data_IF_060522149665
#
_entry.id   IF_060522149665
#
_cell.length_a   1.000
_cell.length_b   1.000
_cell.length_c   1.000
_cell.angle_alpha   90.00
_cell.angle_beta   90.00
_cell.angle_gamma   90.00
#
_symmetry.space_group_name_H-M   'P 1'
#
loop_
_entity.id
_entity.type
_entity.pdbx_description
1 polymer ?
#
# COMPACT_ATOMS: atom_id res chain seq x y z
N UNK A 1 13.18 12.38 -15.01
CA UNK A 1 12.36 11.03 -15.30
C UNK A 1 12.57 10.21 -14.27
N UNK A 2 11.25 10.19 -13.09
CA UNK A 2 11.91 9.15 -12.26
C UNK A 2 11.56 7.87 -12.97
N UNK A 3 13.04 6.79 -12.84
CA UNK A 3 12.63 5.37 -13.16
C UNK A 3 11.82 4.82 -12.97
N UNK A 4 11.73 4.14 -13.24
CA UNK A 4 10.47 2.95 -12.89
C UNK A 4 10.73 2.45 -11.37
N UNK A 5 11.05 2.86 -10.58
CA UNK A 5 10.76 2.75 -9.02
C UNK A 5 9.42 2.41 -8.54
N UNK A 6 9.70 1.15 -8.05
CA UNK A 6 8.20 0.26 -7.46
C UNK A 6 8.85 -0.20 -6.07
N UNK A 7 8.36 0.61 -5.23
CA UNK A 7 7.85 0.44 -3.78
C UNK A 7 7.36 -1.29 -3.79
N UNK A 8 7.78 -2.26 -3.61
CA UNK A 8 6.95 -3.56 -3.07
C UNK A 8 6.99 -3.92 -1.70
N UNK A 9 5.68 -4.23 -1.52
CA UNK A 9 5.43 -4.74 0.12
C UNK A 9 4.80 -5.93 0.21
N UNK A 10 4.91 -6.95 0.88
CA UNK A 10 4.22 -8.37 1.12
C UNK A 10 4.20 -8.66 2.32
N UNK A 11 2.71 -9.34 2.42
CA UNK A 11 2.53 -9.97 3.90
C UNK A 11 1.96 -11.21 3.84
N UNK A 12 2.09 -12.11 4.67
CA UNK A 12 1.24 -13.72 4.77
C UNK A 12 -0.04 -13.32 5.64
N UNK A 13 -0.97 -13.45 5.07
CA UNK A 13 -2.46 -13.52 6.09
C UNK A 13 -2.82 -15.12 6.31
N UNK A 14 -2.79 -15.57 7.20
CA UNK A 14 -3.75 -16.80 7.78
C UNK A 14 -4.78 -16.73 8.27
N UNK A 15 -5.88 -17.45 8.24
CA UNK A 15 -7.50 -17.52 8.77
C UNK A 15 -6.64 -18.35 10.18
N UNK A 16 -6.97 -17.99 11.39
CA UNK A 16 -6.65 -18.86 12.23
C UNK A 16 -8.24 -18.79 12.83
N UNK A 17 -9.70 -18.79 12.11
CA UNK A 17 -10.65 -18.97 12.31
C UNK A 17 -10.91 -20.38 12.07
N UNK A 18 -12.39 -20.79 12.75
CA UNK A 18 -12.63 -22.28 12.51
C UNK A 18 -14.05 -22.00 11.26
N UNK A 19 -13.96 -21.27 10.31
CA UNK A 19 -14.64 -20.91 9.18
C UNK A 19 -14.15 -20.29 7.81
N UNK A 20 -14.58 -20.18 6.87
CA UNK A 20 -14.16 -19.62 5.57
C UNK A 20 -14.51 -17.97 6.01
N UNK A 21 -13.85 -17.32 5.54
CA UNK A 21 -13.74 -15.59 5.50
C UNK A 21 -13.19 -15.14 4.43
N UNK A 22 -13.25 -13.81 4.33
CA UNK A 22 -12.83 -13.06 3.59
C UNK A 22 -11.63 -11.79 4.73
N UNK A 23 -10.66 -11.11 4.30
CA UNK A 23 -9.85 -10.40 4.59
C UNK A 23 -9.49 -9.46 3.73
N UNK A 24 -9.60 -8.09 3.92
CA UNK A 24 -9.42 -7.15 3.52
C UNK A 24 -7.94 -6.20 3.77
N UNK A 25 -6.84 -6.60 3.15
CA UNK A 25 -5.63 -6.43 3.13
C UNK A 25 -5.71 -4.94 2.87
N UNK A 26 -4.91 -3.69 3.42
CA UNK A 26 -4.36 -2.66 3.09
C UNK A 26 -3.10 -2.28 3.52
N UNK A 27 -3.14 -1.59 2.14
CA UNK A 27 -1.59 -0.87 2.95
C UNK A 27 -1.68 0.85 2.68
N UNK A 28 -0.73 1.36 4.13
CA UNK A 28 -0.95 3.01 4.11
C UNK A 28 0.56 3.43 3.93
N UNK A 29 0.68 4.57 3.29
CA UNK A 29 1.87 4.71 3.62
C UNK A 29 1.96 6.48 4.22
N UNK A 30 3.18 6.83 5.23
CA UNK A 30 2.93 7.81 5.69
C UNK A 30 4.37 8.60 5.27
N UNK A 31 4.43 9.93 5.12
CA UNK A 31 6.10 10.57 5.59
C UNK A 31 6.51 11.69 6.08
N UNK A 32 7.24 10.49 6.86
CA UNK A 32 8.26 11.23 8.13
C UNK A 32 8.67 12.57 7.85
N UNK A 33 9.76 13.09 6.55
CA UNK A 33 10.00 14.13 6.38
C UNK A 33 9.72 14.57 5.26
N UNK A 34 8.05 15.45 5.23
CA UNK A 34 7.87 15.40 4.41
C UNK A 34 8.35 17.33 4.02
N UNK A 35 8.52 17.91 2.61
CA UNK A 35 8.23 19.22 2.45
C UNK A 35 6.43 19.62 2.67
N UNK A 36 5.86 19.03 2.59
CA UNK A 36 4.75 19.63 2.59
C UNK A 36 3.52 18.82 3.61
N UNK A 37 2.50 19.23 3.75
CA UNK A 37 1.40 18.84 5.17
C UNK A 37 0.91 17.89 4.09
N UNK A 38 0.86 16.63 4.54
CA UNK A 38 0.13 15.42 4.03
C UNK A 38 -0.31 14.37 5.13
N UNK A 39 -1.23 13.40 4.78
CA UNK A 39 -2.13 12.98 5.64
C UNK A 39 -1.19 11.85 6.58
N UNK A 40 -0.87 11.96 7.52
CA UNK A 40 -0.23 10.78 8.12
C UNK A 40 -0.45 9.37 7.82
N UNK A 41 -1.38 8.98 7.34
CA UNK A 41 -1.67 7.31 6.61
C UNK A 41 -2.55 7.95 5.18
N UNK A 42 -1.68 7.85 4.16
CA UNK A 42 -2.85 7.47 3.05
C UNK A 42 -2.57 6.18 2.77
N UNK A 43 -3.95 5.44 2.13
CA UNK A 43 -4.70 4.25 1.71
C UNK A 43 -3.94 4.32 -0.01
N UNK A 44 -2.70 2.98 -0.32
CA UNK A 44 -2.09 3.21 -1.32
C UNK A 44 -2.88 1.94 -2.17
N UNK A 45 -2.90 1.04 -1.24
CA UNK A 45 -3.39 -0.36 -2.17
C UNK A 45 -4.35 -1.16 -1.03
N UNK A 46 -5.27 -1.96 -1.40
CA UNK A 46 -5.84 -2.80 -0.80
C UNK A 46 -6.31 -4.30 -1.52
N UNK A 47 -6.10 -5.51 -0.87
CA UNK A 47 -6.58 -6.76 -1.58
C UNK A 47 -7.84 -7.53 -0.49
N UNK A 48 -8.50 -8.04 -1.30
CA UNK A 48 -9.48 -8.98 -1.13
C UNK A 48 -8.90 -10.25 -1.28
N UNK A 49 -8.87 -11.08 0.44
CA UNK A 49 -8.32 -12.58 -0.11
C UNK A 49 -9.65 -13.33 0.59
N UNK A 50 -10.37 -14.62 -0.16
CA UNK A 50 -10.85 -15.37 0.85
C UNK A 50 -10.10 -16.51 0.99
N UNK A 51 -10.31 -17.02 2.35
CA UNK A 51 -9.55 -17.98 3.13
C UNK A 51 -10.21 -19.27 3.86
N UNK A 52 -9.72 -20.57 3.57
CA UNK A 52 -10.39 -21.54 4.40
C UNK A 52 -9.87 -21.63 6.15
N UNK A 53 -9.49 -21.90 6.91
CA UNK A 53 -9.98 -22.54 8.74
C UNK A 53 -8.08 -23.11 7.99
N UNK A 54 -7.59 -22.17 8.94
CA UNK A 54 -5.73 -22.76 8.63
C UNK A 54 -5.22 -22.30 7.12
N UNK A 55 -5.94 -21.82 5.95
CA UNK A 55 -5.60 -21.43 4.86
C UNK A 55 -4.86 -20.30 5.08
N UNK A 56 -3.74 -20.05 4.04
CA UNK A 56 -2.60 -18.58 4.02
C UNK A 56 -2.44 -18.39 2.63
N UNK A 57 -2.22 -16.77 2.69
CA UNK A 57 -1.92 -16.66 1.68
C UNK A 57 -0.73 -15.63 1.59
N UNK A 58 -0.77 -15.08 0.70
CA UNK A 58 0.84 -13.68 0.35
C UNK A 58 -0.04 -13.02 -0.40
N UNK A 59 0.16 -11.65 0.43
CA UNK A 59 -0.42 -10.49 -0.02
C UNK A 59 0.41 -9.71 -0.75
N UNK A 60 0.48 -9.79 -2.01
CA UNK A 60 1.53 -8.44 -2.31
C UNK A 60 0.86 -7.12 -3.57
N UNK A 61 1.62 -5.89 -2.93
CA UNK A 61 1.61 -4.75 -3.28
C UNK A 61 2.66 -4.09 -4.13
N UNK A 62 2.19 -3.59 -5.01
CA UNK A 62 3.44 -2.80 -6.20
C UNK A 62 3.06 -1.54 -6.43
N UNK A 63 3.74 -0.47 -5.50
CA UNK A 63 3.31 0.96 -6.16
C UNK A 63 4.55 1.79 -6.84
N UNK A 64 4.09 2.34 -8.13
CA UNK A 64 5.04 2.90 -8.46
C UNK A 64 5.49 4.37 -7.70
N UNK A 65 6.52 4.68 -7.50
CA UNK A 65 7.04 5.71 -6.88
C UNK A 65 6.16 7.27 -6.87
N UNK A 66 6.51 7.17 -8.43
CA UNK A 66 5.62 8.40 -8.92
C UNK A 66 4.23 8.45 -8.72
N UNK A 67 3.58 7.45 -8.22
CA UNK A 67 1.74 7.84 -7.32
C UNK A 67 2.08 7.98 -6.28
N UNK A 68 3.53 8.02 -5.35
CA UNK A 68 3.55 9.08 -4.18
C UNK A 68 4.12 10.16 -4.18
N UNK A 69 4.28 10.85 -5.23
CA UNK A 69 4.66 12.35 -5.26
C UNK A 69 3.28 13.26 -4.84
N UNK A 70 3.64 14.49 -5.10
CA UNK A 70 2.87 15.56 -4.77
C UNK A 70 3.26 16.72 -5.70
N UNK A 71 2.34 16.96 -5.71
CA UNK A 71 2.40 18.31 -6.83
C UNK A 71 2.83 19.81 -6.33
N UNK A 72 3.81 20.13 -6.72
CA UNK A 72 4.54 21.68 -6.18
C UNK A 72 4.23 22.67 -6.97
N UNK A 73 3.39 23.28 -6.50
CA UNK A 73 2.90 24.71 -7.45
C UNK A 73 3.94 25.84 -7.57
N UNK A 74 5.01 25.93 -7.10
CA UNK A 74 5.46 26.89 -7.08
C UNK A 74 6.70 26.48 -8.10
N UNK A 75 7.07 25.23 -8.64
CA UNK A 75 7.79 24.42 -9.72
C UNK A 75 6.57 24.17 -10.57
N UNK A 76 5.21 24.10 -10.73
CA UNK A 76 4.68 23.44 -11.73
C UNK A 76 4.73 21.96 -11.96
N UNK A 77 5.20 21.10 -10.94
CA UNK A 77 5.58 19.99 -11.36
C UNK A 77 5.76 19.03 -10.31
N UNK A 78 5.10 17.34 -10.45
CA UNK A 78 5.14 16.25 -9.47
C UNK A 78 6.40 16.14 -8.66
N UNK A 79 6.65 16.33 -7.19
CA UNK A 79 8.07 16.10 -6.45
C UNK A 79 7.43 14.92 -6.14
#
# INVERSE_FOLDING_TARGET
MFGKEVLKAEIEVSNSGSRTGEEVVQLYIGFKNSRVDRPVKLLRGFQKVELHPGEKAQVKFEIPVEELAWYNPEAAQWE
#
